data_IF_649949577741
#
_entry.id   IF_649949577741
#
_cell.length_a   1.000
_cell.length_b   1.000
_cell.length_c   1.000
_cell.angle_alpha   90.00
_cell.angle_beta   90.00
_cell.angle_gamma   90.00
#
_symmetry.space_group_name_H-M   'P 1'
#
loop_
_entity.id
_entity.type
_entity.pdbx_description
1 polymer ?
#
# COMPACT_ATOMS: atom_id res chain seq x y z
N UNK A 1 -18.26 11.92 -9.50
CA UNK A 1 -16.99 12.17 -7.94
C UNK A 1 -16.32 10.96 -8.02
N UNK A 2 -15.07 10.64 -7.83
CA UNK A 2 -13.99 10.34 -7.40
C UNK A 2 -13.75 9.48 -6.05
N UNK A 3 -13.72 8.47 -5.60
CA UNK A 3 -13.32 8.16 -4.55
C UNK A 3 -12.52 7.24 -4.63
N UNK A 4 -11.58 7.14 -3.53
CA UNK A 4 -10.22 6.45 -3.41
C UNK A 4 -10.34 5.92 -2.06
N UNK A 5 -9.56 4.76 -1.76
CA UNK A 5 -8.80 4.49 -0.72
C UNK A 5 -7.58 4.62 0.32
N UNK A 6 -7.65 5.32 1.52
CA UNK A 6 -6.09 5.52 1.40
C UNK A 6 -5.93 4.39 2.81
N UNK A 7 -4.77 3.61 2.08
CA UNK A 7 -4.45 2.64 3.37
C UNK A 7 -3.19 2.85 4.16
N UNK A 8 -3.70 3.12 5.31
CA UNK A 8 -2.67 3.39 6.48
C UNK A 8 -2.15 2.42 7.10
N UNK A 9 -2.18 0.44 7.15
CA UNK A 9 -1.64 -0.31 7.17
C UNK A 9 -1.42 -0.36 8.40
N UNK A 10 -2.70 0.05 9.56
CA UNK A 10 -2.36 -0.26 11.05
C UNK A 10 -2.68 -1.76 11.41
N UNK A 11 -1.75 -1.79 12.43
CA UNK A 11 -1.85 -3.24 13.32
C UNK A 11 -1.98 -2.65 14.65
N UNK A 12 -3.21 -2.52 15.54
CA UNK A 12 -3.39 -1.94 16.59
C UNK A 12 -3.22 -2.77 17.83
N UNK A 13 -3.96 -4.58 17.22
CA UNK A 13 -3.70 -5.41 17.92
C UNK A 13 -2.75 -6.74 18.36
N UNK A 14 -1.98 -5.82 17.10
CA UNK A 14 -0.34 -6.95 16.97
C UNK A 14 -0.35 -8.56 15.92
N UNK A 15 -1.32 -7.99 15.39
CA UNK A 15 -1.55 -9.36 14.69
C UNK A 15 -0.26 -9.85 13.64
N UNK A 16 -0.18 -10.89 13.17
CA UNK A 16 0.67 -11.16 12.35
C UNK A 16 0.60 -10.30 10.85
N UNK A 17 1.44 -10.17 10.55
CA UNK A 17 1.48 -9.54 9.09
C UNK A 17 0.96 -10.22 7.95
N UNK A 18 1.40 -11.09 8.31
CA UNK A 18 0.55 -12.43 6.90
C UNK A 18 -1.49 -12.21 6.81
N UNK A 19 -1.59 -11.66 8.45
CA UNK A 19 -2.93 -11.02 8.05
C UNK A 19 -3.70 -9.96 7.82
N UNK A 20 -2.52 -8.60 8.27
CA UNK A 20 -2.75 -7.80 7.83
C UNK A 20 -2.55 -7.83 6.26
N UNK A 21 -1.78 -8.33 5.72
CA UNK A 21 -1.81 -8.50 4.43
C UNK A 21 -3.00 -8.45 3.28
N UNK A 22 -3.25 -9.85 3.81
CA UNK A 22 -4.46 -10.14 3.44
C UNK A 22 -6.06 -9.36 3.79
N UNK A 23 -5.79 -9.04 4.94
CA UNK A 23 -6.79 -7.50 4.48
C UNK A 23 -6.45 -6.71 3.59
N UNK A 24 -5.52 -6.22 3.69
CA UNK A 24 -4.76 -5.09 2.38
C UNK A 24 -5.37 -5.40 1.05
N UNK A 25 -5.01 -6.61 1.06
CA UNK A 25 -5.71 -7.37 -0.53
C UNK A 25 -7.20 -7.43 -0.69
N UNK A 26 -8.13 -8.03 0.14
CA UNK A 26 -9.29 -8.27 0.19
C UNK A 26 -10.04 -6.58 0.09
N UNK A 27 -9.30 -6.00 0.45
CA UNK A 27 -9.87 -4.53 0.33
C UNK A 27 -9.36 -3.81 -0.90
N UNK A 28 -8.81 -4.04 -1.21
CA UNK A 28 -8.08 -3.82 -2.63
C UNK A 28 -8.83 -4.30 -3.76
N UNK A 29 -9.00 -5.42 -3.74
CA UNK A 29 -9.77 -6.11 -4.56
C UNK A 29 -11.50 -5.83 -4.67
N UNK A 30 -11.89 -5.67 -3.53
CA UNK A 30 -13.05 -5.33 -3.26
C UNK A 30 -13.67 -3.48 -3.91
N UNK A 31 -12.40 -2.53 -3.75
CA UNK A 31 -12.24 -1.30 -4.40
C UNK A 31 -12.17 -1.05 -6.14
N UNK A 32 -11.48 -2.61 -6.55
CA UNK A 32 -11.40 -2.50 -8.05
C UNK A 32 -12.63 -2.96 -8.34
N UNK A 33 -13.23 -3.65 -7.81
CA UNK A 33 -14.34 -4.80 -8.06
C UNK A 33 -15.64 -3.54 -7.69
N UNK A 34 -15.87 -2.71 -7.37
CA UNK A 34 -16.73 -1.55 -6.55
C UNK A 34 -16.27 -0.65 -7.85
N UNK A 35 -15.45 -0.26 -8.72
CA UNK A 35 -14.75 0.72 -9.41
C UNK A 35 -14.44 2.07 -8.63
N UNK A 36 -14.00 1.45 -7.62
CA UNK A 36 -13.06 2.78 -7.24
C UNK A 36 -12.31 3.52 -7.88
N UNK A 37 -11.57 4.78 -7.89
CA UNK A 37 -10.97 5.16 -8.82
C UNK A 37 -9.88 4.97 -8.12
N UNK A 38 -8.94 4.68 -6.92
CA UNK A 38 -7.74 4.56 -6.44
C UNK A 38 -7.43 3.84 -5.57
N UNK A 39 -6.56 3.34 -4.84
CA UNK A 39 -5.50 3.31 -3.40
C UNK A 39 -4.26 3.70 -3.32
N UNK A 40 -4.37 3.67 -2.27
CA UNK A 40 -3.12 4.47 -1.86
C UNK A 40 -2.51 4.24 -0.64
N UNK A 41 -1.03 3.87 -0.88
CA UNK A 41 -0.51 3.16 0.56
C UNK A 41 0.45 4.45 1.25
N UNK A 42 0.50 4.15 2.18
CA UNK A 42 1.40 5.25 3.19
C UNK A 42 3.06 4.54 3.34
N UNK A 43 4.10 4.97 3.68
CA UNK A 43 5.63 4.36 4.41
C UNK A 43 5.25 4.54 5.29
N UNK A 44 6.05 4.09 6.58
CA UNK A 44 6.12 3.66 7.73
C UNK A 44 7.16 2.72 8.26
N UNK A 45 8.10 3.37 8.83
CA UNK A 45 9.02 2.65 9.65
C UNK A 45 9.32 2.86 10.84
N UNK A 46 10.15 1.44 11.52
CA UNK A 46 10.19 1.41 13.15
C UNK A 46 8.72 2.16 13.79
N UNK A 47 7.54 1.82 13.56
CA UNK A 47 6.68 2.14 14.44
C UNK A 47 6.66 1.17 15.30
N UNK A 48 6.98 1.14 16.51
CA UNK A 48 7.30 0.54 18.04
C UNK A 48 5.72 0.62 18.55
N UNK A 49 4.71 1.43 18.20
CA UNK A 49 3.39 1.17 18.51
C UNK A 49 2.62 -0.19 17.68
N UNK A 50 3.69 -0.49 17.00
CA UNK A 50 2.60 -1.25 15.63
C UNK A 50 1.80 -1.02 15.30
N UNK A 51 1.26 0.71 14.94
CA UNK A 51 -0.02 0.89 14.43
C UNK A 51 0.31 1.45 12.73
N UNK A 52 1.23 0.92 11.98
CA UNK A 52 1.88 1.02 10.98
C UNK A 52 2.97 -0.03 10.58
N UNK A 53 2.58 -0.29 9.47
CA UNK A 53 3.46 -1.60 8.58
C UNK A 53 3.83 -1.68 7.76
N UNK A 54 4.28 -0.61 6.86
CA UNK A 54 4.09 -0.83 5.18
C UNK A 54 5.78 -0.28 4.99
N UNK A 55 6.72 -0.98 5.19
CA UNK A 55 7.80 -0.75 4.70
C UNK A 55 8.40 -0.10 4.01
N UNK A 56 7.59 -0.79 2.81
CA UNK A 56 8.15 -0.62 1.80
C UNK A 56 6.81 -0.65 0.17
N UNK A 57 5.81 0.49 0.01
CA UNK A 57 4.52 0.50 -0.63
C UNK A 57 4.62 0.47 -1.76
N UNK A 58 6.02 0.91 -2.63
CA UNK A 58 6.11 0.13 -4.15
C UNK A 58 6.02 -1.60 -4.36
N UNK A 59 6.63 -2.39 -3.25
CA UNK A 59 6.24 -4.07 -3.25
C UNK A 59 5.04 -4.12 -3.27
N UNK A 60 4.44 -3.61 -2.35
CA UNK A 60 2.92 -3.52 -1.28
C UNK A 60 1.99 -3.18 -3.21
N UNK A 61 2.40 -2.04 -3.70
CA UNK A 61 1.77 -1.65 -5.20
C UNK A 61 1.66 -2.86 -6.01
N UNK A 62 2.78 -3.63 -6.14
CA UNK A 62 3.37 -4.23 -7.11
C UNK A 62 2.74 -5.93 -6.90
N UNK A 63 2.66 -6.08 -5.34
CA UNK A 63 1.36 -7.22 -5.24
C UNK A 63 0.23 -6.82 -5.70
N UNK A 64 -0.68 -6.02 -5.03
CA UNK A 64 -1.57 -5.42 -5.16
C UNK A 64 -1.88 -5.36 -6.65
N UNK A 65 -1.09 -4.72 -7.34
CA UNK A 65 -1.58 -4.86 -9.23
C UNK A 65 -1.37 -5.98 -10.10
N UNK A 66 -0.89 -7.19 -9.39
CA UNK A 66 -1.01 -8.27 -9.46
C UNK A 66 -2.21 -8.93 -9.48
N UNK A 67 -3.51 -8.54 -8.54
CA UNK A 67 -4.08 -9.23 -8.16
C UNK A 67 -5.64 -8.09 -8.43
N UNK A 68 -5.61 -7.24 -9.19
CA UNK A 68 -6.77 -6.06 -9.56
C UNK A 68 -6.01 -5.73 -10.83
N UNK A 69 -7.14 -4.98 -11.50
CA UNK A 69 -7.68 -4.61 -13.19
C UNK A 69 -7.51 -3.10 -13.60
N UNK A 70 -8.16 -2.09 -12.50
CA UNK A 70 -8.77 -0.92 -12.87
C UNK A 70 -8.14 -0.03 -12.22
N UNK A 71 -8.17 -0.51 -10.88
CA UNK A 71 -7.59 0.77 -9.88
C UNK A 71 -6.83 1.33 -9.92
N UNK A 72 -6.35 2.19 -9.76
CA UNK A 72 -4.86 3.27 -9.82
C UNK A 72 -4.28 3.26 -8.39
N UNK A 73 -3.06 2.87 -8.57
CA UNK A 73 -2.58 2.74 -7.28
C UNK A 73 -1.37 3.61 -7.40
N UNK A 74 -1.04 4.18 -6.01
CA UNK A 74 -0.07 5.18 -5.50
C UNK A 74 0.37 5.26 -4.27
N UNK A 75 1.36 5.76 -4.21
CA UNK A 75 2.17 6.04 -3.11
C UNK A 75 1.98 7.35 -2.10
N UNK A 76 1.50 7.79 -1.03
CA UNK A 76 1.07 8.38 -0.40
C UNK A 76 1.57 8.71 1.40
N UNK A 77 3.12 8.52 1.25
CA UNK A 77 3.95 9.13 0.34
C UNK A 77 5.20 7.71 0.07
N UNK A 78 5.86 7.86 -0.69
CA UNK A 78 7.04 7.01 -1.10
C UNK A 78 7.91 7.83 -0.22
N UNK A 79 8.64 7.65 0.91
CA UNK A 79 10.20 8.66 1.77
C UNK A 79 11.40 8.47 1.05
N UNK A 80 11.13 8.98 0.16
CA UNK A 80 12.61 9.12 -1.16
C UNK A 80 14.09 9.11 -0.05
N UNK A 81 14.02 9.74 0.52
CA UNK A 81 14.89 9.81 1.39
C UNK A 81 15.69 8.82 2.21
N UNK A 82 14.76 7.78 2.45
CA UNK A 82 15.52 6.22 2.72
C UNK A 82 16.34 5.60 1.50
N UNK A 83 15.53 5.91 0.06
CA UNK A 83 15.83 5.31 -1.10
C UNK A 83 16.65 5.54 -2.16
N UNK A 84 17.67 4.95 -2.28
CA UNK A 84 18.67 5.18 -3.77
C UNK A 84 17.55 5.80 -5.25
N UNK A 85 17.94 7.20 -5.08
CA UNK A 85 17.02 7.12 -6.28
C UNK A 85 17.12 7.17 -7.57
N UNK A 86 18.25 6.49 -7.76
CA UNK A 86 18.29 5.36 -9.16
C UNK A 86 17.35 4.02 -9.02
N UNK A 87 17.57 3.55 -7.70
CA UNK A 87 16.66 2.45 -7.51
C UNK A 87 15.03 2.71 -7.79
N UNK A 88 14.74 3.73 -7.09
CA UNK A 88 13.24 4.00 -7.15
C UNK A 88 12.78 4.40 -8.46
N UNK A 89 13.93 5.04 -9.34
CA UNK A 89 13.12 5.72 -10.50
C UNK A 89 13.15 4.20 -11.58
N UNK A 90 13.93 3.12 -11.24
CA UNK A 90 13.73 1.67 -12.00
C UNK A 90 12.54 1.11 -11.50
N UNK A 91 12.31 1.29 -10.06
CA UNK A 91 10.97 0.38 -9.48
C UNK A 91 9.33 1.01 -10.31
N UNK A 92 9.67 2.15 -10.52
CA UNK A 92 8.43 3.14 -10.61
C UNK A 92 8.71 3.20 -12.38
N UNK A 93 9.52 2.66 -13.07
CA UNK A 93 9.19 2.95 -14.61
C UNK A 93 8.94 1.36 -14.71
#
# INVERSE_FOLDING_TARGET
MKIGYFCNSTNWNNKPFTQILEQIRDIAIYCDQNKWDSIWFTEHHFSHEGMETCPNPLMMSADIAARTKNIRIGQAATIITFWNPIRVAEDIA
#
